data_IF_446159761730
#
_entry.id   IF_446159761730
#
_cell.length_a   1.000
_cell.length_b   1.000
_cell.length_c   1.000
_cell.angle_alpha   90.00
_cell.angle_beta   90.00
_cell.angle_gamma   90.00
#
_symmetry.space_group_name_H-M   'P 1'
#
loop_
_entity.id
_entity.type
_entity.pdbx_description
1 polymer ?
#
# COMPACT_ATOMS: atom_id res chain seq x y z
N UNK A 1 8.16 -28.52 -19.95
CA UNK A 1 8.85 -26.79 -19.23
C UNK A 1 8.38 -26.02 -17.98
N UNK A 2 7.36 -27.01 -17.78
CA UNK A 2 7.24 -26.45 -16.36
C UNK A 2 7.61 -26.61 -14.88
N UNK A 3 8.48 -27.31 -15.12
CA UNK A 3 9.50 -28.03 -13.94
C UNK A 3 10.74 -27.34 -13.32
N UNK A 4 11.02 -26.47 -14.19
CA UNK A 4 12.32 -26.19 -13.55
C UNK A 4 12.37 -24.98 -13.10
N UNK A 5 11.34 -23.82 -13.04
CA UNK A 5 11.12 -22.18 -12.73
C UNK A 5 10.57 -22.70 -11.04
N UNK A 6 10.13 -23.76 -10.81
CA UNK A 6 9.50 -23.26 -9.41
C UNK A 6 10.47 -23.81 -8.09
N UNK A 7 11.88 -24.19 -8.43
CA UNK A 7 12.81 -24.93 -7.59
C UNK A 7 14.10 -23.16 -7.92
N UNK A 8 13.77 -22.24 -8.31
CA UNK A 8 14.98 -20.79 -8.10
C UNK A 8 14.35 -19.73 -7.39
N UNK A 9 12.77 -19.91 -6.78
CA UNK A 9 12.15 -18.65 -6.37
C UNK A 9 12.00 -19.06 -4.90
N UNK A 10 12.04 -21.06 -4.51
CA UNK A 10 12.08 -21.08 -3.30
C UNK A 10 13.68 -20.29 -2.42
N UNK A 11 14.86 -20.41 -3.15
CA UNK A 11 15.82 -20.15 -2.77
C UNK A 11 16.18 -18.57 -2.18
N UNK A 12 15.50 -18.01 -2.88
CA UNK A 12 15.45 -16.48 -2.51
C UNK A 12 14.71 -16.03 -1.04
N UNK A 13 13.59 -16.69 -0.95
CA UNK A 13 12.47 -17.13 0.16
C UNK A 13 13.34 -17.20 1.48
N UNK A 14 14.23 -18.70 1.74
CA UNK A 14 14.60 -18.80 2.37
C UNK A 14 15.65 -18.00 3.04
N UNK A 15 16.57 -17.03 1.97
CA UNK A 15 18.10 -16.64 2.37
C UNK A 15 16.90 -14.83 3.16
N UNK A 16 15.68 -14.79 2.33
CA UNK A 16 15.37 -13.23 3.64
C UNK A 16 14.66 -13.87 4.79
N UNK A 17 14.02 -15.38 4.93
CA UNK A 17 13.57 -15.53 6.42
C UNK A 17 14.89 -15.96 7.31
N UNK A 18 16.09 -16.22 6.37
CA UNK A 18 17.14 -16.52 7.71
C UNK A 18 17.57 -15.08 8.46
N UNK A 19 17.68 -14.02 7.61
CA UNK A 19 17.78 -13.18 7.93
C UNK A 19 17.06 -12.64 9.16
N UNK A 20 15.55 -12.05 9.01
CA UNK A 20 14.50 -11.78 9.95
C UNK A 20 14.85 -12.43 11.24
N UNK A 21 15.20 -14.04 11.33
CA UNK A 21 15.71 -14.43 12.83
C UNK A 21 16.38 -14.07 14.09
N UNK A 22 17.52 -13.65 12.99
CA UNK A 22 18.72 -13.24 14.21
C UNK A 22 19.03 -11.63 14.71
N UNK A 23 18.32 -10.65 14.08
CA UNK A 23 17.80 -9.32 14.54
C UNK A 23 16.85 -9.46 15.55
N UNK A 24 16.03 -10.93 16.29
CA UNK A 24 15.44 -11.20 17.14
C UNK A 24 15.83 -11.39 18.39
N UNK A 25 17.25 -11.30 18.48
CA UNK A 25 17.87 -11.92 20.03
C UNK A 25 18.80 -10.86 20.52
N UNK A 26 18.76 -9.41 20.07
CA UNK A 26 19.04 -8.46 21.13
C UNK A 26 18.93 -7.53 21.50
N UNK A 27 17.81 -7.82 21.90
CA UNK A 27 16.24 -6.63 22.19
C UNK A 27 15.72 -6.69 23.93
N UNK A 28 16.22 -8.29 24.18
CA UNK A 28 15.21 -8.38 25.11
C UNK A 28 16.30 -8.91 26.90
N UNK A 29 16.63 -7.55 27.14
CA UNK A 29 17.35 -7.23 28.39
C UNK A 29 17.32 -6.05 28.80
N UNK A 30 16.60 -5.35 29.40
CA UNK A 30 16.58 -4.34 30.38
C UNK A 30 15.46 -3.82 31.21
N UNK A 31 15.21 -4.19 31.77
CA UNK A 31 14.10 -3.86 32.70
C UNK A 31 13.84 -4.28 34.34
N UNK A 32 14.66 -3.04 34.69
CA UNK A 32 14.80 -4.02 36.24
C UNK A 32 14.78 -1.79 36.97
N UNK A 33 14.26 -1.67 37.59
CA UNK A 33 14.91 -0.81 38.70
C UNK A 33 14.06 0.77 38.42
N UNK A 34 12.95 1.60 38.78
CA UNK A 34 12.48 2.28 39.86
C UNK A 34 10.81 2.35 40.15
N UNK A 35 10.34 1.94 40.71
CA UNK A 35 9.05 2.23 41.52
C UNK A 35 9.49 3.38 42.46
N UNK A 36 8.77 4.38 42.35
CA UNK A 36 9.04 5.54 43.46
C UNK A 36 7.60 5.47 43.55
N UNK A 37 6.97 5.35 44.59
CA UNK A 37 5.51 5.68 45.42
C UNK A 37 5.20 7.17 44.74
N UNK A 38 4.05 7.59 44.56
CA UNK A 38 3.61 8.84 44.36
C UNK A 38 2.44 8.74 45.39
N UNK A 39 2.29 10.04 46.51
CA UNK A 39 1.46 10.18 47.39
C UNK A 39 0.38 10.54 46.98
N UNK A 40 -0.89 9.56 47.23
CA UNK A 40 -2.65 10.00 47.26
C UNK A 40 -3.12 11.76 47.23
N UNK A 41 -3.44 12.74 46.07
CA UNK A 41 -4.00 13.58 46.23
C UNK A 41 -5.55 13.83 44.69
N UNK A 42 -6.31 13.56 45.47
CA UNK A 42 -7.60 13.46 44.85
C UNK A 42 -7.36 15.38 44.57
N UNK A 43 -7.20 16.01 43.18
CA UNK A 43 -7.80 16.93 43.03
C UNK A 43 -8.76 16.13 41.19
N UNK A 44 -10.31 17.08 41.75
CA UNK A 44 -10.78 16.75 40.36
C UNK A 44 -10.45 18.08 39.25
N UNK A 45 -9.49 17.87 38.22
CA UNK A 45 -9.71 18.85 37.04
C UNK A 45 -10.49 18.17 35.98
N UNK A 46 -11.43 18.83 35.71
CA UNK A 46 -12.13 19.44 34.37
C UNK A 46 -12.40 17.97 33.47
N UNK A 47 -13.52 17.48 33.30
CA UNK A 47 -14.19 16.77 32.32
C UNK A 47 -14.66 17.20 30.97
N UNK A 48 -13.51 18.03 30.61
CA UNK A 48 -13.64 18.69 28.94
C UNK A 48 -12.73 18.14 28.09
N UNK A 49 -11.97 16.67 28.64
CA UNK A 49 -11.42 15.92 27.53
C UNK A 49 -11.86 14.81 27.18
N UNK A 50 -13.05 14.84 27.01
CA UNK A 50 -14.02 13.31 27.07
C UNK A 50 -14.71 13.12 25.75
N UNK A 51 -14.66 14.67 24.58
CA UNK A 51 -15.71 14.80 23.69
C UNK A 51 -14.54 14.66 22.30
N UNK A 52 -13.70 14.01 22.21
CA UNK A 52 -13.17 14.70 20.52
C UNK A 52 -12.40 13.34 20.05
N UNK A 53 -12.58 11.83 20.43
CA UNK A 53 -12.36 10.44 20.06
C UNK A 53 -13.05 9.67 19.69
N UNK A 54 -14.09 9.56 19.45
CA UNK A 54 -15.02 8.26 18.71
C UNK A 54 -14.93 8.75 17.23
N UNK A 55 -13.88 7.69 16.64
CA UNK A 55 -14.12 6.81 15.51
C UNK A 55 -13.07 5.75 15.55
N UNK A 56 -13.85 4.86 16.23
CA UNK A 56 -13.24 3.27 15.74
C UNK A 56 -13.44 2.72 14.69
N UNK A 57 -12.65 1.83 14.34
CA UNK A 57 -12.63 0.67 13.32
C UNK A 57 -13.04 1.25 11.96
N UNK A 58 -11.96 1.93 11.41
CA UNK A 58 -11.19 1.93 10.02
C UNK A 58 -10.43 3.31 10.38
N UNK A 59 -9.81 3.22 9.63
CA UNK A 59 -8.99 4.36 9.67
C UNK A 59 -9.07 5.25 8.67
N UNK A 60 -9.02 6.79 8.82
CA UNK A 60 -9.85 7.53 8.42
C UNK A 60 -8.71 8.10 6.78
N UNK A 61 -9.19 8.38 5.78
CA UNK A 61 -8.46 8.43 4.64
C UNK A 61 -7.12 9.18 5.34
N UNK A 62 -7.52 10.48 6.00
CA UNK A 62 -6.33 11.57 6.51
C UNK A 62 -5.12 10.53 6.87
N UNK A 63 -5.86 9.96 8.01
CA UNK A 63 -4.66 9.27 8.80
C UNK A 63 -4.10 7.96 7.67
N UNK A 64 -4.67 7.69 6.74
CA UNK A 64 -3.92 6.45 5.81
C UNK A 64 -2.66 7.42 4.98
N UNK A 65 -3.48 8.47 4.37
CA UNK A 65 -2.83 9.61 3.70
C UNK A 65 -1.62 9.71 4.77
N UNK A 66 -1.87 10.41 5.58
CA UNK A 66 -0.58 10.76 6.56
C UNK A 66 0.16 9.56 7.02
N UNK A 67 -0.05 8.63 7.10
CA UNK A 67 0.76 7.53 7.61
C UNK A 67 1.25 7.14 6.18
N UNK A 68 0.70 6.56 5.02
CA UNK A 68 1.40 6.30 3.35
C UNK A 68 2.59 7.72 2.86
N UNK A 69 2.23 8.56 3.38
CA UNK A 69 2.79 10.17 2.97
C UNK A 69 4.59 9.60 4.44
N UNK A 70 4.40 9.17 5.19
CA UNK A 70 5.74 9.38 6.41
C UNK A 70 6.66 8.11 5.49
N UNK A 71 6.22 7.10 4.43
CA UNK A 71 6.93 6.40 4.00
C UNK A 71 7.82 6.46 2.66
N UNK A 72 7.16 7.99 2.25
CA UNK A 72 7.42 8.54 1.36
C UNK A 72 7.93 10.37 1.26
N UNK A 73 8.88 10.67 1.76
CA UNK A 73 9.63 11.80 1.68
C UNK A 73 9.71 12.60 0.84
N UNK A 74 10.81 11.83 0.28
CA UNK A 74 12.00 12.19 -0.68
C UNK A 74 11.03 12.17 -1.85
N UNK A 75 11.62 13.80 -2.77
CA UNK A 75 10.63 14.01 -3.95
C UNK A 75 11.28 12.58 -5.14
N UNK A 76 12.50 12.31 -5.01
CA UNK A 76 12.53 11.07 -6.07
C UNK A 76 12.08 10.23 -6.07
N UNK A 77 11.45 9.42 -4.53
CA UNK A 77 10.51 8.43 -4.13
C UNK A 77 9.57 8.26 -4.69
N UNK A 78 8.96 9.86 -4.28
CA UNK A 78 7.40 10.04 -4.66
C UNK A 78 7.29 10.72 -6.45
N UNK A 79 8.54 10.48 -6.98
CA UNK A 79 8.74 10.68 -8.33
C UNK A 79 8.45 9.06 -9.15
N UNK A 80 8.90 8.49 -8.74
CA UNK A 80 9.49 7.12 -8.91
C UNK A 80 7.98 6.46 -8.68
N UNK A 81 7.05 6.39 -7.17
CA UNK A 81 5.85 5.88 -7.26
C UNK A 81 4.87 6.50 -8.18
N UNK A 82 4.79 7.91 -8.22
CA UNK A 82 4.04 8.38 -9.25
C UNK A 82 3.99 7.73 -10.24
N UNK A 83 5.50 7.35 -11.41
CA UNK A 83 5.15 6.59 -12.27
C UNK A 83 5.00 5.18 -12.31
N UNK A 84 5.46 4.50 -11.33
CA UNK A 84 5.18 2.90 -11.06
C UNK A 84 4.23 2.74 -10.67
N UNK A 85 3.41 3.26 -9.80
CA UNK A 85 2.16 2.81 -9.48
C UNK A 85 0.83 3.00 -10.93
N UNK A 86 0.91 3.66 -11.54
CA UNK A 86 0.22 3.95 -12.60
C UNK A 86 0.58 2.79 -13.88
N UNK A 87 1.73 2.42 -13.72
CA UNK A 87 2.92 1.14 -14.91
C UNK A 87 1.87 0.31 -14.32
N UNK A 88 2.16 -0.45 -13.04
CA UNK A 88 1.56 -1.44 -12.21
C UNK A 88 0.16 -1.48 -12.36
N UNK A 89 -0.61 -0.87 -12.28
CA UNK A 89 -1.90 -1.07 -12.12
C UNK A 89 -2.46 -1.18 -13.49
N UNK A 90 -2.21 -0.33 -14.58
CA UNK A 90 -2.61 -0.55 -15.89
C UNK A 90 -2.02 -1.80 -16.60
N UNK A 91 -0.88 -2.38 -16.35
CA UNK A 91 -0.43 -3.56 -16.85
C UNK A 91 -0.95 -4.76 -16.02
N UNK A 92 -0.92 -4.80 -14.82
CA UNK A 92 -1.87 -5.67 -13.91
C UNK A 92 -3.42 -6.30 -14.36
N UNK A 93 -4.16 -5.15 -14.27
CA UNK A 93 -5.52 -5.21 -14.84
C UNK A 93 -5.40 -5.70 -16.32
N UNK A 94 -4.41 -5.18 -17.05
CA UNK A 94 -4.51 -5.56 -18.71
C UNK A 94 -4.04 -7.58 -18.35
N UNK A 95 -2.82 -7.45 -17.37
CA UNK A 95 -3.37 -9.12 -17.42
C UNK A 95 -3.95 -10.03 -16.88
N UNK A 96 -4.91 -9.49 -15.59
CA UNK A 96 -5.98 -9.93 -15.09
C UNK A 96 -7.08 -9.98 -16.45
N UNK A 97 -7.02 -9.34 -17.46
CA UNK A 97 -8.23 -9.22 -17.93
C UNK A 97 -8.30 -10.30 -19.02
N UNK A 98 -7.58 -11.48 -18.74
CA UNK A 98 -7.07 -12.32 -19.70
C UNK A 98 -7.74 -13.70 -19.05
N UNK A 99 -7.99 -13.41 -17.68
CA UNK A 99 -8.55 -14.62 -16.75
C UNK A 99 -9.54 -14.53 -16.57
N UNK A 100 -10.61 -15.60 -17.28
CA UNK A 100 -12.21 -15.79 -17.40
C UNK A 100 -12.61 -15.70 -16.09
N UNK A 101 -13.36 -15.56 -15.43
CA UNK A 101 -14.16 -16.30 -14.09
C UNK A 101 -15.37 -17.09 -14.57
N UNK A 102 -16.46 -15.94 -14.93
CA UNK A 102 -17.46 -16.40 -15.34
C UNK A 102 -18.23 -15.69 -15.96
N UNK A 103 -18.90 -15.95 -16.93
CA UNK A 103 -19.66 -15.01 -18.20
C UNK A 103 -18.87 -14.01 -18.65
N UNK A 104 -19.10 -12.75 -18.66
CA UNK A 104 -18.52 -11.53 -19.34
C UNK A 104 -17.46 -11.32 -18.00
N UNK A 105 -17.02 -11.81 -17.22
CA UNK A 105 -16.41 -11.25 -15.70
C UNK A 105 -15.61 -12.22 -15.95
N UNK A 106 -14.13 -10.97 -16.10
CA UNK A 106 -12.37 -11.59 -15.94
C UNK A 106 -12.37 -11.56 -14.33
N UNK A 107 -10.40 -11.52 -14.40
CA UNK A 107 -10.18 -11.17 -12.54
C UNK A 107 -10.16 -9.69 -12.29
N UNK A 108 -9.95 -9.07 -13.67
CA UNK A 108 -9.40 -7.76 -13.46
C UNK A 108 -10.75 -7.03 -13.04
N UNK A 109 -11.73 -7.67 -13.24
CA UNK A 109 -13.49 -6.83 -12.92
C UNK A 109 -13.47 -7.20 -11.42
N UNK A 110 -13.23 -8.25 -11.03
CA UNK A 110 -13.24 -8.64 -9.74
C UNK A 110 -12.61 -7.71 -8.85
N UNK A 111 -11.08 -7.55 -9.05
CA UNK A 111 -9.71 -6.68 -8.35
C UNK A 111 -10.91 -5.31 -8.07
N UNK A 112 -11.12 -4.51 -9.70
CA UNK A 112 -11.43 -3.67 -9.64
C UNK A 112 -12.66 -3.45 -8.86
N UNK A 113 -13.65 -4.21 -8.79
CA UNK A 113 -15.08 -4.35 -7.80
C UNK A 113 -14.22 -4.17 -6.45
N UNK A 114 -13.50 -4.88 -5.87
CA UNK A 114 -13.02 -5.27 -4.53
C UNK A 114 -12.45 -3.87 -4.20
N UNK A 115 -11.15 -3.32 -5.42
CA UNK A 115 -10.24 -2.32 -4.43
C UNK A 115 -11.68 -1.05 -4.61
N UNK A 116 -12.53 -0.88 -5.26
CA UNK A 116 -13.60 0.05 -5.31
C UNK A 116 -14.67 0.28 -4.86
N UNK A 117 -15.03 -0.63 -3.92
CA UNK A 117 -15.56 -0.85 -2.51
C UNK A 117 -14.90 -0.25 -1.70
N UNK A 118 -12.90 -0.39 -1.40
CA UNK A 118 -12.83 0.49 -0.38
C UNK A 118 -12.51 1.48 -0.87
N UNK A 119 -12.48 2.21 -2.04
CA UNK A 119 -12.07 3.32 -2.34
C UNK A 119 -13.48 4.72 -1.96
N UNK A 120 -14.61 3.66 -2.73
CA UNK A 120 -15.65 4.43 -1.46
C UNK A 120 -16.09 4.58 -0.40
N UNK A 121 -15.79 3.39 0.23
CA UNK A 121 -15.43 3.39 1.57
C UNK A 121 -14.61 4.96 2.13
N UNK A 122 -13.75 4.80 1.38
CA UNK A 122 -12.77 6.11 2.23
C UNK A 122 -12.66 7.29 1.65
N UNK A 123 -13.35 7.32 0.17
CA UNK A 123 -13.81 8.95 -0.03
C UNK A 123 -14.83 8.38 -0.84
N UNK A 124 -16.18 9.03 -1.44
CA UNK A 124 -16.78 8.69 -2.21
C UNK A 124 -16.30 9.28 -4.04
N UNK A 125 -15.44 10.70 -3.55
CA UNK A 125 -15.24 11.43 -4.71
C UNK A 125 -13.74 10.92 -5.64
N UNK A 126 -13.23 10.67 -4.42
CA UNK A 126 -12.31 9.58 -4.98
C UNK A 126 -11.96 8.77 -5.20
N UNK A 127 -12.99 8.27 -5.15
CA UNK A 127 -14.22 6.36 -5.69
C UNK A 127 -14.33 7.05 -6.66
N UNK A 128 -15.00 7.75 -6.54
CA UNK A 128 -16.05 8.23 -8.35
C UNK A 128 -14.67 8.09 -9.38
N UNK A 129 -13.55 8.92 -8.76
CA UNK A 129 -12.72 9.60 -10.37
C UNK A 129 -11.51 8.37 -10.50
N UNK A 130 -11.54 7.20 -9.14
CA UNK A 130 -10.54 6.15 -9.48
C UNK A 130 -11.61 4.81 -10.23
N UNK A 131 -12.44 4.71 -10.24
CA UNK A 131 -13.43 4.33 -10.98
C UNK A 131 -13.31 4.69 -12.65
N UNK A 132 -12.67 5.81 -12.92
CA UNK A 132 -12.62 5.82 -14.57
C UNK A 132 -11.41 5.71 -14.72
N UNK A 133 -10.51 6.19 -13.69
CA UNK A 133 -8.82 5.92 -14.39
C UNK A 133 -9.04 4.08 -14.31
N UNK A 134 -9.46 3.54 -13.62
CA UNK A 134 -9.81 1.88 -13.48
C UNK A 134 -10.10 1.18 -14.46
N UNK A 135 -11.82 1.70 -15.30
CA UNK A 135 -12.06 1.31 -16.36
C UNK A 135 -10.76 1.75 -17.04
N UNK A 136 -10.50 3.00 -17.53
CA UNK A 136 -9.74 3.24 -18.07
C UNK A 136 -8.67 2.30 -18.63
N UNK A 137 -7.42 2.15 -17.47
CA UNK A 137 -6.58 1.24 -17.76
C UNK A 137 -6.96 -0.12 -17.84
N UNK A 138 -8.37 -0.99 -17.29
CA UNK A 138 -8.39 -2.33 -17.89
C UNK A 138 -8.75 -2.56 -19.11
N UNK A 139 -9.19 -1.29 -20.26
CA UNK A 139 -9.65 -1.02 -21.29
C UNK A 139 -7.97 -0.98 -22.51
N UNK A 140 -7.32 -0.05 -21.47
CA UNK A 140 -5.84 0.39 -22.53
C UNK A 140 -4.97 -1.13 -22.17
N UNK A 141 -4.69 -1.76 -20.75
CA UNK A 141 -4.63 -2.78 -20.53
C UNK A 141 -4.69 -4.05 -21.46
N UNK A 142 -6.12 -4.21 -21.73
CA UNK A 142 -6.63 -5.26 -22.50
C UNK A 142 -5.74 -5.16 -23.79
N UNK A 143 -5.68 -3.79 -24.33
CA UNK A 143 -5.40 -3.74 -25.60
C UNK A 143 -3.89 -4.29 -25.70
N UNK A 144 -3.05 -3.79 -24.57
CA UNK A 144 -1.24 -4.30 -24.94
C UNK A 144 -1.81 -5.48 -25.10
N UNK A 145 -0.13 -6.01 -25.35
CA UNK A 145 0.22 -7.69 -26.04
C UNK A 145 0.21 -7.96 -24.54
N UNK A 146 0.85 -9.36 -24.10
CA UNK A 146 0.45 -10.08 -22.74
C UNK A 146 2.61 -9.72 -22.32
N UNK A 147 3.79 -9.89 -23.31
CA UNK A 147 4.82 -9.18 -22.83
C UNK A 147 4.76 -8.03 -22.53
N UNK A 148 4.26 -6.75 -22.95
CA UNK A 148 4.51 -5.47 -22.69
C UNK A 148 3.90 -5.02 -21.58
N UNK A 149 2.77 -5.68 -21.35
CA UNK A 149 1.93 -5.81 -20.16
C UNK A 149 3.14 -6.28 -19.12
N UNK A 150 3.61 -7.57 -19.26
CA UNK A 150 4.41 -7.97 -18.32
C UNK A 150 5.96 -7.22 -17.77
N UNK A 151 6.70 -6.12 -19.19
CA UNK A 151 7.33 -6.03 -19.12
C UNK A 151 7.04 -4.42 -18.26
N UNK A 152 6.11 -3.53 -18.49
CA UNK A 152 5.50 -2.65 -17.77
C UNK A 152 5.50 -3.01 -16.33
N UNK A 153 4.73 -4.19 -16.16
CA UNK A 153 4.46 -4.13 -14.61
C UNK A 153 6.15 -4.51 -13.77
N UNK A 154 6.91 -5.39 -14.29
CA UNK A 154 8.48 -5.96 -14.00
C UNK A 154 9.18 -3.88 -13.60
N UNK A 155 8.80 -3.16 -14.40
CA UNK A 155 9.49 -2.06 -14.64
C UNK A 155 9.10 -1.26 -14.00
N UNK A 156 7.58 -1.13 -13.44
CA UNK A 156 6.68 -0.47 -12.50
C UNK A 156 7.52 -0.86 -11.25
N UNK A 157 7.57 -1.90 -10.49
CA UNK A 157 8.02 -2.70 -9.59
C UNK A 157 9.45 -2.41 -9.10
N UNK A 158 9.96 -2.44 -10.27
CA UNK A 158 11.65 -2.14 -10.42
C UNK A 158 11.64 -0.51 -9.82
N UNK A 159 10.59 0.64 -10.40
CA UNK A 159 10.97 1.76 -9.56
C UNK A 159 10.32 1.88 -8.25
N UNK A 160 9.43 1.25 -8.00
CA UNK A 160 8.95 1.46 -6.68
C UNK A 160 9.94 0.89 -5.89
N UNK A 161 10.52 -0.28 -5.96
CA UNK A 161 11.76 -0.58 -5.20
C UNK A 161 13.40 0.24 -5.34
N UNK A 162 13.26 1.18 -6.51
CA UNK A 162 14.37 1.74 -6.79
C UNK A 162 14.16 3.30 -5.75
N UNK A 163 12.58 3.59 -5.68
CA UNK A 163 12.48 4.64 -5.20
C UNK A 163 12.72 4.58 -3.55
N UNK A 164 12.36 3.80 -3.13
CA UNK A 164 12.90 3.07 -1.25
C UNK A 164 13.81 2.70 -1.32
N UNK A 165 14.78 2.06 -1.67
CA UNK A 165 15.98 1.43 -1.62
C UNK A 165 17.17 2.68 -2.04
N UNK A 166 16.96 3.58 -2.91
CA UNK A 166 18.21 4.92 -3.04
C UNK A 166 17.70 5.74 -2.46
N UNK A 167 16.67 6.35 -2.28
CA UNK A 167 16.05 7.55 -1.90
C UNK A 167 15.53 7.64 -0.36
N UNK A 168 14.70 6.69 0.02
CA UNK A 168 14.49 6.31 1.09
C UNK A 168 14.79 5.56 2.06
N UNK A 169 15.87 5.21 1.85
CA UNK A 169 16.91 3.71 2.25
C UNK A 169 16.31 3.18 3.77
N UNK A 170 14.61 2.80 3.01
CA UNK A 170 13.69 1.63 4.18
C UNK A 170 12.95 1.30 3.09
N UNK A 171 12.44 -0.43 3.70
CA UNK A 171 11.32 -0.88 3.19
C UNK A 171 10.55 0.07 2.70
N UNK A 172 9.79 -0.76 1.78
CA UNK A 172 8.44 -0.61 1.19
C UNK A 172 7.16 -0.42 2.40
N UNK A 173 6.35 0.56 2.18
CA UNK A 173 5.15 0.66 3.01
C UNK A 173 4.34 -0.36 3.49
N UNK A 174 4.10 -1.09 1.82
CA UNK A 174 3.05 -2.47 2.13
C UNK A 174 3.83 -3.43 2.77
N UNK A 175 4.96 -3.84 3.22
CA UNK A 175 5.67 -4.66 4.15
C UNK A 175 5.24 -4.67 5.44
N UNK A 176 4.42 -3.69 6.22
CA UNK A 176 4.15 -3.16 7.08
C UNK A 176 2.42 -2.85 6.87
N UNK A 177 2.32 -2.84 5.98
CA UNK A 177 0.16 -2.62 6.00
C UNK A 177 0.09 -3.27 4.45
N UNK A 178 -0.29 -4.27 4.03
CA UNK A 178 -0.66 -4.48 3.31
C UNK A 178 -1.88 -3.39 1.83
N UNK A 179 -2.71 -3.10 3.07
CA UNK A 179 -3.56 -1.85 2.57
C UNK A 179 -3.09 -0.97 1.54
N UNK A 180 -1.53 -0.61 2.34
CA UNK A 180 -0.73 0.60 1.06
C UNK A 180 -0.80 0.18 -0.19
N UNK A 181 -1.13 -0.71 -0.74
CA UNK A 181 -1.34 -1.16 -1.81
C UNK A 181 -2.42 -0.42 -2.68
N UNK A 182 -3.79 -0.13 -1.59
CA UNK A 182 -4.31 0.29 -2.49
C UNK A 182 -4.88 1.66 -1.88
N UNK A 183 -3.94 2.58 -0.87
CA UNK A 183 -3.99 3.77 -0.89
C UNK A 183 -2.89 4.62 -1.55
N UNK A 184 -1.65 3.56 -2.08
CA UNK A 184 -0.96 4.57 -3.01
C UNK A 184 -1.45 5.23 -4.07
N UNK A 185 -2.64 3.95 -4.85
CA UNK A 185 -3.06 5.31 -5.66
C UNK A 185 -3.78 6.06 -5.94
N UNK A 186 -5.01 5.88 -4.74
CA UNK A 186 -5.48 7.42 -4.45
C UNK A 186 -4.64 8.05 -3.67
N UNK A 187 -3.88 7.87 -2.91
CA UNK A 187 -3.14 9.34 -2.68
C UNK A 187 -2.18 9.70 -4.09
N UNK A 188 -1.79 9.11 -5.17
CA UNK A 188 -1.06 9.88 -5.88
C UNK A 188 -2.33 10.53 -6.77
N UNK A 189 -3.50 10.01 -7.03
CA UNK A 189 -5.01 10.99 -7.30
C UNK A 189 -4.89 12.13 -7.11
N UNK A 190 -4.88 11.87 -5.65
CA UNK A 190 -5.29 13.36 -4.96
C UNK A 190 -3.99 14.33 -4.75
N UNK A 191 -2.71 13.78 -4.96
CA UNK A 191 -2.14 14.98 -5.68
C UNK A 191 -2.08 15.58 -6.78
N UNK A 192 -3.02 14.74 -7.92
CA UNK A 192 -3.24 15.35 -8.86
C UNK A 192 -4.50 16.28 -9.37
N UNK A 193 -5.55 15.62 -8.40
CA UNK A 193 -6.54 15.89 -8.57
C UNK A 193 -7.33 16.26 -6.94
N UNK A 194 -6.34 17.22 -6.00
CA UNK A 194 -6.85 17.78 -4.57
C UNK A 194 -8.55 17.76 -4.20
N UNK A 195 -8.69 16.11 -3.78
CA UNK A 195 -10.10 16.39 -2.80
C UNK A 195 -10.46 16.45 -1.45
N UNK A 196 -8.82 15.61 -0.88
CA UNK A 196 -8.97 15.77 0.21
C UNK A 196 -7.68 16.55 0.46
N UNK A 197 -7.81 17.35 1.10
CA UNK A 197 -6.91 18.45 2.10
C UNK A 197 -6.33 17.32 3.26
N UNK A 198 -4.88 17.42 3.22
CA UNK A 198 -3.52 16.21 3.59
C UNK A 198 -2.93 17.57 4.69
#
# INVERSE_FOLDING_TARGET
MYWYLSHQVGSLVLFVCANAADARRHVMMRDSLRIRKAPFGIRDLDGEAYHGRKMSAVRDIRSLFADYASYHRTSGNKAFHRIGIPLIMLSLLGMLARVPVAGPVDAAILLIVVAEVVYLILDWRLGAIMLVVSALFYYVGALLPLWLNVALFVIGWILQFVGHSVYEKRQPAFFKNALHLLVGPLWILNDLVPVVKV
#
